data_IF_871423851200
#
_entry.id   IF_871423851200
#
_cell.length_a   1.000
_cell.length_b   1.000
_cell.length_c   1.000
_cell.angle_alpha   90.00
_cell.angle_beta   90.00
_cell.angle_gamma   90.00
#
_symmetry.space_group_name_H-M   'P 1'
#
loop_
_entity.id
_entity.type
_entity.pdbx_description
1 polymer ?
#
# COMPACT_ATOMS: atom_id res chain seq x y z
N UNK A 1 14.92 4.90 -4.59
CA UNK A 1 13.90 5.96 -4.86
C UNK A 1 14.25 6.81 -6.16
N UNK A 2 13.33 7.66 -6.49
CA UNK A 2 13.48 8.32 -7.65
C UNK A 2 13.56 9.81 -7.06
N UNK A 3 13.90 10.74 -8.20
CA UNK A 3 14.26 12.19 -7.33
C UNK A 3 13.05 12.51 -6.64
N UNK A 4 11.68 12.56 -7.39
CA UNK A 4 10.16 12.59 -6.55
C UNK A 4 9.97 12.05 -5.73
N UNK A 5 10.51 10.62 -5.17
CA UNK A 5 10.23 10.34 -3.76
C UNK A 5 10.92 10.72 -2.85
N UNK A 6 12.05 10.85 -3.37
CA UNK A 6 13.49 11.78 -2.24
C UNK A 6 12.96 13.18 -2.16
N UNK A 7 11.86 13.93 -2.79
CA UNK A 7 11.24 15.08 -2.53
C UNK A 7 10.33 15.23 -1.40
N UNK A 8 9.23 13.89 -2.40
CA UNK A 8 8.12 13.71 -0.94
C UNK A 8 8.32 12.96 0.32
N UNK A 9 9.45 12.57 0.64
CA UNK A 9 10.31 12.14 1.87
C UNK A 9 10.91 13.49 2.81
N UNK A 10 11.09 14.65 2.05
CA UNK A 10 11.15 15.81 2.47
C UNK A 10 10.12 16.89 3.06
N UNK A 11 9.26 16.64 2.06
CA UNK A 11 8.14 17.50 2.42
C UNK A 11 6.85 16.90 3.37
N UNK A 12 6.54 15.92 3.06
CA UNK A 12 5.66 15.14 4.03
C UNK A 12 6.12 14.64 5.25
N UNK A 13 6.10 15.50 6.58
CA UNK A 13 6.10 14.71 7.71
C UNK A 13 5.40 13.81 8.27
N UNK A 14 5.93 12.59 8.50
CA UNK A 14 5.26 11.67 8.95
C UNK A 14 4.62 12.02 10.84
N UNK A 15 3.47 11.60 10.85
CA UNK A 15 3.48 12.22 12.94
C UNK A 15 4.02 11.41 13.69
N UNK A 16 4.96 10.14 13.77
CA UNK A 16 5.97 9.66 14.52
C UNK A 16 7.02 10.55 14.73
N UNK A 17 7.38 11.82 13.98
CA UNK A 17 8.48 13.07 13.72
C UNK A 17 9.08 12.94 12.98
N UNK A 18 9.48 11.94 12.20
CA UNK A 18 10.72 11.23 11.50
C UNK A 18 9.91 11.27 9.90
N UNK A 19 11.10 11.24 9.26
CA UNK A 19 10.81 11.24 7.87
C UNK A 19 11.19 10.23 6.61
N UNK A 20 9.83 9.97 5.69
CA UNK A 20 10.23 8.37 5.01
C UNK A 20 9.48 7.68 5.37
N UNK A 21 8.47 7.46 6.23
CA UNK A 21 7.82 6.38 6.84
C UNK A 21 7.20 6.11 6.11
N UNK A 22 7.18 4.77 5.82
CA UNK A 22 6.94 3.94 4.48
C UNK A 22 5.12 4.16 4.75
N UNK A 23 4.47 4.20 5.58
CA UNK A 23 3.02 4.98 5.92
C UNK A 23 3.12 6.36 5.29
N UNK A 24 3.80 7.06 5.35
CA UNK A 24 3.27 8.44 4.55
C UNK A 24 2.86 8.23 2.96
N UNK A 25 3.36 7.53 2.21
CA UNK A 25 3.18 6.68 1.19
C UNK A 25 2.41 5.81 0.62
N UNK A 26 2.25 4.63 1.58
CA UNK A 26 1.28 3.77 0.91
C UNK A 26 -0.25 3.75 2.40
N UNK A 27 -0.44 4.38 3.25
CA UNK A 27 -1.64 5.16 3.65
C UNK A 27 -2.83 5.22 2.93
N UNK A 28 -3.82 5.05 3.10
CA UNK A 28 -5.11 5.34 2.65
C UNK A 28 -4.85 6.97 2.80
N UNK A 29 -4.32 7.84 3.59
CA UNK A 29 -4.00 9.34 4.09
C UNK A 29 -2.70 9.82 2.97
N UNK A 30 -1.41 8.76 2.56
CA UNK A 30 -0.56 8.98 1.61
C UNK A 30 -0.95 8.83 0.61
N UNK A 31 -1.74 7.82 0.05
CA UNK A 31 -2.56 8.09 -1.45
C UNK A 31 -3.61 9.34 -1.96
N UNK A 32 -4.00 9.47 -0.61
CA UNK A 32 -4.81 11.13 -0.69
C UNK A 32 -3.46 12.19 -0.52
N UNK A 33 -2.83 12.46 -0.09
CA UNK A 33 -1.97 13.32 -0.30
C UNK A 33 -0.76 13.22 -1.20
N UNK A 34 -0.65 12.07 -1.57
CA UNK A 34 0.27 12.45 -3.17
C UNK A 34 -0.79 12.87 -4.46
N UNK A 35 -2.01 11.91 -4.57
CA UNK A 35 -2.84 13.01 -5.55
C UNK A 35 -3.55 14.12 -5.33
N UNK A 36 -3.23 14.78 -3.82
CA UNK A 36 -3.34 16.18 -4.36
C UNK A 36 -2.39 17.45 -4.34
N UNK A 37 -0.88 16.25 -4.48
CA UNK A 37 0.41 17.05 -4.56
C UNK A 37 0.22 16.96 -6.37
N UNK A 38 -1.06 16.26 -6.77
CA UNK A 38 -0.61 15.66 -8.51
C UNK A 38 -1.56 17.11 -8.78
N UNK A 39 -2.72 16.56 -8.35
CA UNK A 39 -3.92 17.46 -9.05
C UNK A 39 -4.20 18.84 -8.48
N UNK A 40 -3.79 18.72 -7.45
CA UNK A 40 -4.20 20.37 -6.24
C UNK A 40 -5.41 20.24 -5.43
N UNK A 41 -6.18 19.10 -5.88
CA UNK A 41 -7.28 18.71 -5.18
C UNK A 41 -7.31 17.59 -4.16
N UNK A 42 -8.09 17.81 -2.75
CA UNK A 42 -8.15 16.89 -1.67
C UNK A 42 -8.84 15.97 -2.01
N UNK A 43 -8.87 14.77 -1.98
CA UNK A 43 -10.27 13.82 -2.32
C UNK A 43 -9.97 12.40 -1.67
N UNK A 44 -11.16 12.02 -0.93
CA UNK A 44 -11.01 10.51 -0.20
C UNK A 44 -10.36 9.61 -1.33
N UNK A 45 -9.51 9.09 -0.72
CA UNK A 45 -9.14 7.49 -1.30
C UNK A 45 -10.34 6.56 -2.70
N UNK A 46 -11.64 6.34 -2.04
CA UNK A 46 -12.83 6.00 -2.60
C UNK A 46 -12.98 6.88 -4.24
N UNK A 47 -13.18 8.34 -3.59
CA UNK A 47 -13.00 9.17 -4.74
C UNK A 47 -12.12 9.10 -5.87
N UNK A 48 -10.59 9.17 -5.38
CA UNK A 48 -9.91 9.37 -6.43
C UNK A 48 -10.03 7.55 -6.86
N UNK A 49 -10.36 6.29 -6.17
CA UNK A 49 -10.09 5.17 -6.98
C UNK A 49 -11.77 5.21 -7.94
N UNK A 50 -12.82 6.12 -7.65
CA UNK A 50 -13.61 5.93 -8.71
C UNK A 50 -13.14 7.23 -10.10
N UNK A 51 -12.16 7.91 -10.06
CA UNK A 51 -11.90 8.74 -10.96
C UNK A 51 -10.70 7.95 -11.49
N UNK A 52 -9.94 6.65 -11.44
CA UNK A 52 -9.31 6.27 -11.90
C UNK A 52 -10.34 5.08 -12.91
N UNK A 53 -11.71 4.44 -12.49
CA UNK A 53 -12.30 3.62 -12.95
C UNK A 53 -12.83 4.75 -14.39
N UNK A 54 -13.06 6.16 -14.09
CA UNK A 54 -13.36 6.87 -15.04
C UNK A 54 -12.24 7.41 -16.28
N UNK A 55 -11.02 6.71 -15.80
CA UNK A 55 -9.94 7.15 -16.70
C UNK A 55 -9.39 8.44 -16.22
N UNK A 56 -9.12 8.62 -15.27
CA UNK A 56 -8.59 10.39 -15.05
C UNK A 56 -6.77 9.81 -15.06
N UNK A 57 -5.97 10.47 -16.32
CA UNK A 57 -5.12 10.66 -15.55
C UNK A 57 -4.07 10.65 -14.68
N UNK A 58 -4.52 12.01 -13.78
CA UNK A 58 -3.65 12.31 -12.69
C UNK A 58 -4.37 11.01 -11.79
N UNK A 59 -5.27 10.70 -11.49
CA UNK A 59 -5.70 9.70 -10.21
C UNK A 59 -4.96 8.29 -10.86
N UNK A 60 -4.74 7.96 -12.22
CA UNK A 60 -4.18 6.60 -12.74
C UNK A 60 -2.85 6.88 -12.52
N UNK A 61 -2.41 7.81 -12.50
CA UNK A 61 -0.72 8.13 -12.14
C UNK A 61 -0.60 8.25 -10.20
N UNK A 62 -1.46 8.61 -9.71
CA UNK A 62 -1.37 8.58 -8.50
C UNK A 62 -1.47 7.00 -8.00
N UNK A 63 -2.58 6.37 -8.47
CA UNK A 63 -2.41 4.42 -8.14
C UNK A 63 -1.32 4.07 -8.22
N UNK A 64 -0.73 4.62 -10.08
CA UNK A 64 0.57 3.42 -10.38
C UNK A 64 1.13 4.11 -9.52
N UNK A 65 1.82 5.30 -8.87
CA UNK A 65 2.84 5.39 -7.51
C UNK A 65 2.84 4.31 -6.56
N UNK A 66 1.34 4.48 -5.82
CA UNK A 66 1.08 3.79 -5.19
C UNK A 66 1.47 2.10 -5.44
N UNK A 67 1.08 1.64 -6.35
CA UNK A 67 1.41 0.17 -6.37
C UNK A 67 2.48 0.27 -6.71
N UNK A 68 3.50 0.66 -7.46
CA UNK A 68 5.10 0.69 -6.95
C UNK A 68 5.69 0.77 -5.76
N UNK A 69 5.31 2.09 -5.33
CA UNK A 69 5.70 2.26 -3.73
C UNK A 69 5.66 0.97 -2.75
N UNK A 70 4.24 0.40 -2.50
CA UNK A 70 3.35 -0.47 -1.90
C UNK A 70 3.95 -1.69 -2.39
N UNK A 71 4.82 -1.92 -3.64
CA UNK A 71 5.72 -3.34 -4.24
C UNK A 71 6.37 -3.40 -3.63
N UNK A 72 7.95 -2.41 -3.60
CA UNK A 72 8.79 -1.69 -3.03
C UNK A 72 8.48 -2.24 -1.42
N UNK A 73 7.88 -1.97 -1.10
CA UNK A 73 7.75 -1.70 0.73
C UNK A 73 7.76 -3.34 0.85
N UNK A 74 6.70 -3.99 0.65
CA UNK A 74 6.27 -5.85 0.48
C UNK A 74 7.37 -6.80 0.17
N UNK A 75 7.98 -6.12 -0.88
CA UNK A 75 9.46 -7.08 -1.34
C UNK A 75 10.67 -6.62 -0.21
N UNK A 76 10.70 -5.94 0.33
CA UNK A 76 11.45 -5.25 2.23
C UNK A 76 11.50 -6.48 2.64
N UNK A 77 9.73 -6.62 2.73
CA UNK A 77 9.27 -8.01 3.87
C UNK A 77 9.42 -9.01 3.43
N UNK A 78 9.26 -9.20 2.08
CA UNK A 78 9.53 -10.75 1.84
C UNK A 78 11.26 -10.74 1.87
N UNK A 79 11.94 -9.69 1.54
CA UNK A 79 13.69 -10.08 1.49
C UNK A 79 14.27 -10.58 2.91
N UNK A 80 13.22 -9.57 3.98
CA UNK A 80 13.71 -10.15 5.23
C UNK A 80 12.91 -11.40 6.01
N UNK A 81 11.55 -12.10 5.83
CA UNK A 81 11.05 -12.45 6.53
C UNK A 81 10.57 -13.80 5.60
N UNK A 82 10.58 -13.48 4.65
CA UNK A 82 10.24 -14.97 3.86
C UNK A 82 8.82 -15.59 4.09
N UNK A 83 7.84 -14.34 3.61
CA UNK A 83 6.26 -15.01 4.26
C UNK A 83 5.79 -15.83 3.51
N UNK A 84 5.07 -16.95 4.03
CA UNK A 84 4.17 -17.69 3.12
C UNK A 84 3.24 -17.05 2.30
N UNK A 85 2.89 -16.04 3.73
CA UNK A 85 1.23 -15.25 2.47
C UNK A 85 1.32 -13.81 2.96
N UNK A 86 1.22 -12.74 2.53
CA UNK A 86 0.59 -11.48 2.93
C UNK A 86 -0.71 -11.30 2.91
N UNK A 87 -1.39 -10.87 3.57
CA UNK A 87 -2.76 -10.53 3.85
C UNK A 87 -2.77 -9.19 3.93
N UNK A 88 -3.80 -8.40 2.57
CA UNK A 88 -3.54 -6.80 3.05
C UNK A 88 -5.18 -6.68 4.03
N UNK A 89 -4.95 -5.60 4.85
CA UNK A 89 -6.18 -5.13 5.33
C UNK A 89 -6.08 -3.33 5.27
N UNK A 90 -6.84 -2.59 5.75
CA UNK A 90 -7.46 -1.31 5.72
C UNK A 90 -8.08 -1.14 4.22
N UNK A 91 -8.76 0.43 4.41
CA UNK A 91 -9.68 0.69 3.50
C UNK A 91 -8.62 0.30 1.95
N UNK A 92 -8.03 0.69 1.41
CA UNK A 92 -6.98 0.76 0.18
C UNK A 92 -7.17 -0.71 -0.28
N UNK A 93 -7.08 -1.82 0.78
CA UNK A 93 -7.19 -3.96 0.42
C UNK A 93 -8.12 -3.65 -0.36
N UNK A 94 -9.43 -3.29 -0.29
CA UNK A 94 -10.58 -2.77 -1.45
C UNK A 94 -10.54 -2.53 -2.16
N UNK A 95 -9.39 -1.79 -3.32
CA UNK A 95 -8.67 -1.81 -4.89
C UNK A 95 -8.54 -3.19 -5.53
N UNK A 96 -9.33 -3.98 -5.91
CA UNK A 96 -9.06 -5.22 -6.75
C UNK A 96 -7.88 -5.25 -7.35
N UNK A 97 -7.28 -3.64 -8.18
CA UNK A 97 -6.26 -4.22 -8.75
C UNK A 97 -5.24 -3.93 -8.14
N UNK A 98 -5.05 -3.66 -7.08
CA UNK A 98 -3.31 -3.95 -6.39
C UNK A 98 -3.34 -5.49 -6.32
N UNK A 99 -3.91 -6.63 -6.44
CA UNK A 99 -3.51 -7.97 -6.42
C UNK A 99 -3.70 -8.56 -7.24
N UNK A 100 -3.69 -7.73 -8.25
CA UNK A 100 -3.12 -7.68 -10.29
C UNK A 100 -2.20 -7.64 -10.23
N UNK A 101 -1.71 -6.16 -9.67
CA UNK A 101 -0.30 -5.07 -10.04
C UNK A 101 0.57 -5.41 -9.11
N UNK A 102 0.35 -5.81 -7.92
CA UNK A 102 1.74 -5.24 -6.95
C UNK A 102 2.32 -6.84 -6.70
N UNK A 103 1.86 -8.04 -7.20
CA UNK A 103 2.75 -9.40 -7.32
C UNK A 103 3.51 -9.58 -8.18
N UNK A 104 3.00 -8.14 -9.35
CA UNK A 104 4.21 -8.76 -10.86
C UNK A 104 5.18 -7.61 -10.23
N UNK A 105 5.01 -6.47 -9.94
CA UNK A 105 6.06 -5.46 -9.68
C UNK A 105 6.67 -5.65 -8.52
N UNK A 106 6.57 -6.36 -7.44
CA UNK A 106 7.38 -7.54 -6.36
C UNK A 106 8.62 -8.08 -6.88
N UNK A 107 8.15 -8.74 -8.04
CA UNK A 107 9.52 -9.28 -8.69
C UNK A 107 10.64 -8.61 -8.45
N UNK A 108 10.65 -7.52 -9.25
CA UNK A 108 11.65 -7.07 -9.50
C UNK A 108 12.19 -5.72 -8.32
N UNK A 109 11.62 -6.04 -6.89
CA UNK A 109 12.45 -5.94 -6.17
C UNK A 109 12.67 -7.18 -4.88
N UNK A 110 12.22 -8.12 -5.31
CA UNK A 110 12.40 -9.25 -4.54
C UNK A 110 14.06 -9.81 -4.77
N UNK A 111 15.52 -9.97 -3.63
CA UNK A 111 16.35 -10.80 -3.84
C UNK A 111 16.16 -11.97 -5.13
N UNK A 112 17.10 -12.35 -6.17
CA UNK A 112 16.27 -13.05 -6.85
C UNK A 112 15.67 -13.80 -7.76
N UNK A 113 14.64 -12.43 -7.60
CA UNK A 113 13.58 -12.33 -8.20
C UNK A 113 12.24 -13.40 -8.40
N UNK A 114 12.64 -14.47 -7.63
CA UNK A 114 11.81 -15.50 -7.30
C UNK A 114 10.65 -15.04 -6.57
N UNK A 115 9.92 -14.21 -6.63
CA UNK A 115 8.70 -14.10 -5.26
C UNK A 115 7.22 -14.68 -5.72
N UNK A 116 6.96 -15.68 -5.08
CA UNK A 116 5.71 -16.09 -5.32
C UNK A 116 4.88 -16.35 -4.31
N UNK A 117 4.99 -15.24 -3.05
CA UNK A 117 4.44 -14.96 -2.14
C UNK A 117 3.18 -14.30 -2.33
N UNK A 118 1.97 -15.10 -2.42
CA UNK A 118 0.36 -14.78 -2.27
C UNK A 118 0.42 -13.25 -1.44
N UNK A 119 -0.05 -12.42 -2.21
CA UNK A 119 -0.81 -11.11 -1.83
C UNK A 119 -2.20 -11.69 -1.60
N UNK A 120 -3.13 -11.00 -0.92
CA UNK A 120 -4.07 -11.68 -0.21
C UNK A 120 -5.20 -10.74 0.15
N UNK A 121 -6.82 -10.62 -0.20
CA UNK A 121 -7.56 -9.72 0.69
C UNK A 121 -7.98 -10.33 2.05
N UNK A 122 -7.61 -9.47 3.35
CA UNK A 122 -8.27 -9.58 4.62
C UNK A 122 -10.03 -9.93 4.12
N UNK A 123 -10.26 -11.20 5.35
CA UNK A 123 -11.18 -12.18 4.93
C UNK A 123 -12.43 -11.58 5.78
N UNK A 124 -11.74 -10.78 7.59
CA UNK A 124 -12.90 -10.73 8.66
C UNK A 124 -12.98 -9.25 8.68
N UNK A 125 -12.66 -8.30 8.19
CA UNK A 125 -13.22 -6.63 8.41
C UNK A 125 -12.76 -6.29 9.61
N UNK A 126 -13.86 -5.83 10.14
CA UNK A 126 -14.06 -4.87 11.26
C UNK A 126 -13.93 -5.83 12.45
N UNK A 127 -14.04 -7.05 12.08
CA UNK A 127 -14.28 -8.15 13.10
C UNK A 127 -12.94 -9.00 13.32
N UNK A 128 -12.00 -8.51 12.45
CA UNK A 128 -10.41 -9.21 12.34
C UNK A 128 -9.76 -8.77 13.83
N UNK A 129 -10.20 -7.80 14.86
CA UNK A 129 -9.49 -7.72 16.13
C UNK A 129 -10.14 -7.98 16.98
N UNK A 130 -11.41 -8.44 16.90
CA UNK A 130 -12.10 -9.50 17.91
C UNK A 130 -11.98 -10.87 17.55
N UNK A 131 -11.48 -11.52 16.68
CA UNK A 131 -11.25 -12.48 16.35
C UNK A 131 -9.64 -12.77 16.40
N UNK A 132 -8.76 -12.11 16.07
CA UNK A 132 -7.49 -11.93 16.88
C UNK A 132 -7.25 -12.10 18.18
N UNK A 133 -7.89 -11.01 19.33
CA UNK A 133 -7.82 -10.85 20.53
C UNK A 133 -8.66 -12.37 21.21
N UNK A 134 -9.59 -13.02 20.83
CA UNK A 134 -10.09 -14.39 21.21
C UNK A 134 -9.52 -15.39 20.71
N UNK A 135 -8.60 -15.51 19.82
CA UNK A 135 -7.27 -16.28 19.23
C UNK A 135 -6.40 -15.91 19.89
N UNK A 136 -5.76 -15.25 20.98
CA UNK A 136 -3.95 -14.92 21.72
C UNK A 136 -3.82 -15.74 22.47
N UNK A 137 -4.73 -16.82 22.67
CA UNK A 137 -4.43 -17.46 23.74
C UNK A 137 -5.18 -18.95 23.34
N UNK A 138 -4.29 -19.91 23.66
CA UNK A 138 -5.30 -21.12 23.21
C UNK A 138 -6.22 -21.37 24.16
N UNK A 139 -6.84 -21.88 24.02
CA UNK A 139 -8.03 -22.67 25.30
C UNK A 139 -7.50 -23.77 25.78
N UNK A 140 -6.55 -23.54 27.08
CA UNK A 140 -6.53 -24.30 27.84
C UNK A 140 -7.48 -25.40 28.17
#
# INVERSE_FOLDING_TARGET
>A
MDDDELRYREEIPCYCGKQGCIETFISGTGFATDYQRLSGKLLKGDEIIHLVETQDAVAELALSRYELRLAKALAHVVNILDPDVIVLGGGMSNVERLYKTVPSLMKSFVFGGECETPVRKARHGDSSGVRGAAWLWPLA
#
